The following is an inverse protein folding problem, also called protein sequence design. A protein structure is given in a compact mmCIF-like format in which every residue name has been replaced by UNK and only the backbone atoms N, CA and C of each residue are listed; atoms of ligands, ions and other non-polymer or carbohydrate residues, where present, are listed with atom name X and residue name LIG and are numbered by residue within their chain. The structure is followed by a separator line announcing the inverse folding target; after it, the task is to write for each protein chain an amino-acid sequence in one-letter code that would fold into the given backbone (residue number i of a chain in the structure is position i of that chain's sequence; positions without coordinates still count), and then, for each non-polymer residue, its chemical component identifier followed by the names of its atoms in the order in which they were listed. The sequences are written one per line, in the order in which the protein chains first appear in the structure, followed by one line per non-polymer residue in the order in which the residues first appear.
data_IF_560384571974
#
_entry.id   IF_560384571974
#
_cell.length_a   1.000
_cell.length_b   1.000
_cell.length_c   1.000
_cell.angle_alpha   90.00
_cell.angle_beta   90.00
_cell.angle_gamma   90.00
#
_symmetry.space_group_name_H-M   'P 1'
#
loop_
_entity.id
_entity.type
_entity.pdbx_description
1 polymer ?
#
# COMPACT_ATOMS: atom_id res chain seq x y z
N UNK A 1 4.79 -5.26 -14.21
CA UNK A 1 4.43 -6.83 -13.18
C UNK A 1 3.76 -6.93 -13.02
N UNK A 2 3.08 -8.56 -12.54
CA UNK A 2 1.92 -9.07 -12.28
C UNK A 2 1.79 -9.25 -10.65
N UNK A 3 1.14 -8.52 -10.18
CA UNK A 3 1.02 -8.26 -8.64
C UNK A 3 -1.01 -8.59 -8.61
N UNK A 4 -0.37 -9.36 -7.43
CA UNK A 4 -2.24 -9.65 -7.22
C UNK A 4 -2.56 -9.20 -5.65
N UNK A 5 -3.62 -8.22 -5.23
CA UNK A 5 -4.20 -8.23 -3.53
C UNK A 5 -5.44 -8.45 -3.49
N UNK A 6 -5.56 -8.80 -2.01
CA UNK A 6 -6.76 -9.27 -1.27
C UNK A 6 -6.66 -8.22 -0.59
N UNK A 7 -7.99 -7.29 -0.16
CA UNK A 7 -8.63 -6.45 1.04
C UNK A 7 -8.48 -7.70 2.02
N UNK A 8 -8.02 -7.19 3.43
CA UNK A 8 -7.80 -8.31 4.11
C UNK A 8 -8.33 -7.36 5.76
N UNK A 9 -8.66 -5.77 5.82
CA UNK A 9 -9.66 -4.91 6.53
C UNK A 9 -9.52 -3.69 6.16
N UNK A 10 -9.86 -3.48 7.20
CA UNK A 10 -9.80 -1.56 6.61
C UNK A 10 -10.48 -1.00 7.84
N UNK A 11 -10.14 0.23 7.75
CA UNK A 11 -9.34 1.76 9.36
C UNK A 11 -10.06 2.53 8.87
N UNK A 12 -10.00 3.92 9.65
CA UNK A 12 -11.07 5.26 9.33
C UNK A 12 -10.33 5.92 8.15
N UNK A 13 -8.77 5.93 7.89
CA UNK A 13 -8.39 6.60 6.90
C UNK A 13 -7.99 5.82 5.96
N UNK A 14 -8.65 4.24 6.08
CA UNK A 14 -8.19 3.18 4.68
C UNK A 14 -8.14 1.86 5.05
N UNK A 15 -7.65 1.67 3.78
CA UNK A 15 -7.58 -0.36 4.04
C UNK A 15 -6.06 -1.21 3.88
N UNK A 16 -5.98 -2.25 4.36
CA UNK A 16 -5.40 -2.90 5.06
C UNK A 16 -5.44 -4.04 3.28
N UNK A 17 -4.33 -4.48 2.55
CA UNK A 17 -4.47 -5.12 1.73
C UNK A 17 -2.71 -6.60 2.25
N UNK A 18 -3.14 -7.99 1.72
CA UNK A 18 -2.26 -9.07 1.58
C UNK A 18 -2.26 -8.75 -0.11
N UNK A 19 -0.81 -8.45 -0.39
CA UNK A 19 -0.21 -8.46 -1.75
C UNK A 19 0.55 -9.45 -2.11
N UNK A 20 0.41 -10.34 -3.32
CA UNK A 20 1.54 -11.36 -3.81
C UNK A 20 1.90 -10.68 -5.24
N UNK A 21 3.46 -10.69 -5.54
CA UNK A 21 4.38 -10.56 -6.37
C UNK A 21 5.43 -11.33 -6.42
N UNK A 22 5.99 -11.79 -7.37
CA UNK A 22 6.99 -12.86 -7.69
C UNK A 22 7.14 -14.03 -6.63
N UNK A 23 5.64 -14.49 -6.10
CA UNK A 23 5.30 -15.99 -4.83
C UNK A 23 6.13 -15.30 -3.55
N UNK A 24 6.27 -14.04 -3.58
CA UNK A 24 6.23 -13.06 -2.35
C UNK A 24 5.11 -12.49 -1.46
N UNK A 25 5.02 -12.52 -0.51
CA UNK A 25 3.75 -12.09 0.34
C UNK A 25 4.16 -11.02 1.15
N UNK A 26 3.70 -9.75 0.84
CA UNK A 26 3.97 -8.18 1.72
C UNK A 26 2.33 -7.97 2.46
N UNK A 27 2.75 -6.97 2.85
CA UNK A 27 1.30 -5.79 3.49
C UNK A 27 1.43 -4.48 3.08
N UNK A 28 0.47 -4.30 2.00
CA UNK A 28 0.38 -3.02 1.76
C UNK A 28 -1.04 -2.20 2.05
N UNK A 29 -0.65 -0.71 2.86
CA UNK A 29 -1.73 -0.31 3.54
C UNK A 29 -2.47 1.49 2.30
N UNK A 30 -3.51 1.20 2.04
CA UNK A 30 -3.79 2.59 0.84
C UNK A 30 -4.17 3.24 2.22
N UNK A 31 -4.30 4.53 2.17
CA UNK A 31 -4.60 5.77 3.15
C UNK A 31 -5.25 6.63 2.43
N UNK A 32 -6.41 7.08 2.92
CA UNK A 32 -6.90 8.81 2.25
C UNK A 32 -6.22 9.50 2.66
N UNK A 33 -5.76 10.81 2.35
CA UNK A 33 -5.12 11.70 3.06
C UNK A 33 -3.70 12.47 2.37
N UNK A 34 -3.43 13.39 3.25
CA UNK A 34 -2.00 13.43 3.36
C UNK A 34 -0.81 12.79 4.08
N UNK A 35 0.61 12.55 3.57
CA UNK A 35 1.52 11.73 4.26
C UNK A 35 2.00 12.31 5.34
N UNK A 36 1.35 11.39 6.70
CA UNK A 36 1.54 11.17 8.12
C UNK A 36 2.22 10.28 8.63
N UNK A 37 3.75 10.19 8.72
CA UNK A 37 4.41 9.06 8.91
C UNK A 37 4.27 8.79 10.67
N UNK A 38 3.81 9.43 11.60
CA UNK A 38 3.35 9.92 12.81
C UNK A 38 1.76 8.56 13.04
N UNK A 39 1.01 8.91 12.10
CA UNK A 39 0.22 7.84 11.94
C UNK A 39 0.09 6.36 11.76
N UNK A 40 1.01 5.58 11.00
CA UNK A 40 2.03 4.44 10.73
C UNK A 40 1.49 3.60 11.38
N UNK A 41 1.87 3.86 12.89
CA UNK A 41 1.50 3.22 14.13
C UNK A 41 0.35 2.43 14.62
N UNK A 42 -0.67 3.45 13.92
CA UNK A 42 -2.37 3.26 14.51
C UNK A 42 -3.16 2.36 13.83
N UNK A 43 -2.30 1.74 12.28
CA UNK A 43 -2.90 0.83 11.50
C UNK A 43 -1.94 -0.19 11.14
N UNK A 44 -0.37 -0.02 11.24
CA UNK A 44 0.26 -1.17 11.07
C UNK A 44 0.51 -1.60 12.29
N UNK A 45 0.08 -3.28 12.49
CA UNK A 45 0.65 -3.93 13.87
C UNK A 45 1.86 -4.13 14.00
N UNK A 46 2.22 -4.13 15.45
CA UNK A 46 3.40 -3.86 15.65
C UNK A 46 4.24 -5.15 15.35
N UNK A 47 3.39 -6.43 15.15
CA UNK A 47 3.93 -7.79 14.59
C UNK A 47 4.73 -7.74 13.42
N UNK A 48 3.98 -6.89 12.12
CA UNK A 48 4.42 -6.60 11.23
C UNK A 48 5.91 -6.15 10.91
N UNK A 49 6.20 -5.00 12.26
CA UNK A 49 7.66 -4.58 12.29
C UNK A 49 8.29 -5.47 13.46
N UNK A 50 8.21 -6.61 13.65
CA UNK A 50 9.07 -7.31 14.12
C UNK A 50 9.67 -7.92 14.30
N UNK A 51 9.98 -8.29 12.91
CA UNK A 51 11.53 -8.95 12.36
C UNK A 51 11.64 -8.32 11.55
N UNK A 52 12.22 -7.03 11.36
CA UNK A 52 13.22 -6.04 11.14
C UNK A 52 12.25 -5.89 9.33
N UNK A 53 11.49 -5.91 9.30
CA UNK A 53 10.61 -5.04 8.46
C UNK A 53 10.83 -3.79 8.21
N UNK A 54 10.90 -2.93 6.85
CA UNK A 54 11.00 -1.80 7.25
C UNK A 54 9.86 -1.18 6.39
N UNK A 55 9.65 0.13 6.79
CA UNK A 55 8.28 0.85 6.60
C UNK A 55 8.54 1.54 5.17
N UNK A 56 8.13 0.98 4.12
CA UNK A 56 7.97 1.87 2.66
C UNK A 56 6.62 3.04 2.38
N UNK A 57 7.03 4.09 3.03
CA UNK A 57 6.07 4.96 2.93
C UNK A 57 6.22 6.05 1.79
N UNK A 58 5.44 5.98 0.64
CA UNK A 58 5.18 6.93 -0.35
C UNK A 58 3.67 7.44 -0.55
N UNK A 59 4.04 9.12 -0.90
CA UNK A 59 2.93 9.87 -1.47
C UNK A 59 1.83 9.14 -2.88
N UNK A 60 0.85 9.39 -3.01
CA UNK A 60 0.03 9.06 -4.81
C UNK A 60 -0.46 10.42 -4.69
N UNK A 61 0.40 11.31 -5.38
CA UNK A 61 -0.23 12.52 -5.29
C UNK A 61 -1.17 13.13 -6.50
N UNK A 62 -1.14 12.03 -7.53
CA UNK A 62 -2.19 12.30 -8.89
C UNK A 62 -1.91 10.94 -9.68
N UNK A 63 -3.21 10.59 -10.22
CA UNK A 63 -3.51 9.20 -11.00
C UNK A 63 -2.63 9.13 -12.65
N UNK A 64 -2.14 10.05 -12.41
CA UNK A 64 -1.35 9.91 -13.95
C UNK A 64 0.37 9.47 -13.06
N UNK A 65 0.72 10.33 -11.96
CA UNK A 65 1.63 9.71 -11.42
C UNK A 65 1.75 8.11 -10.71
N UNK A 66 0.43 7.96 -10.22
CA UNK A 66 0.15 6.43 -9.20
C UNK A 66 0.85 5.41 -9.69
N UNK A 67 1.25 5.34 -10.80
CA UNK A 67 1.95 4.10 -11.96
C UNK A 67 3.68 4.05 -11.24
N UNK A 68 4.30 5.28 -11.46
CA UNK A 68 5.21 5.52 -11.54
C UNK A 68 6.16 5.26 -10.02
N UNK A 69 5.05 6.21 -9.34
CA UNK A 69 5.06 6.61 -7.50
C UNK A 69 4.96 4.79 -6.67
N UNK A 70 3.90 4.02 -7.85
CA UNK A 70 4.17 2.91 -7.06
C UNK A 70 5.30 1.99 -7.16
N UNK A 71 5.37 1.93 -8.60
CA UNK A 71 6.54 1.31 -8.80
C UNK A 71 7.65 1.19 -8.28
N UNK A 72 8.59 2.33 -7.84
CA UNK A 72 9.12 2.98 -7.74
C UNK A 72 9.65 2.49 -6.05
N UNK A 73 8.53 2.14 -5.54
CA UNK A 73 8.11 1.81 -4.09
C UNK A 73 8.41 -0.22 -4.20
N UNK A 74 7.29 -0.75 -5.03
CA UNK A 74 7.63 -1.59 -5.43
C UNK A 74 9.11 -2.87 -5.78
N UNK A 75 9.88 -2.32 -6.35
CA UNK A 75 10.98 -1.91 -7.21
C UNK A 75 11.69 -2.43 -6.41
N UNK A 76 11.67 -1.70 -5.11
CA UNK A 76 12.78 -1.53 -3.94
C UNK A 76 12.53 -2.15 -2.90
N UNK A 77 11.27 -3.32 -2.70
CA UNK A 77 10.73 -3.98 -1.48
C UNK A 77 11.43 -5.39 -1.08
N UNK A 78 12.03 -5.22 -0.11
CA UNK A 78 12.55 -6.85 0.43
C UNK A 78 11.43 -7.57 1.04
N UNK A 79 11.27 -8.91 0.65
CA UNK A 79 10.32 -9.77 1.79
C UNK A 79 10.26 -9.32 3.03
N UNK A 80 9.12 -9.30 3.51
CA UNK A 80 9.04 -8.93 4.88
C UNK A 80 8.43 -7.25 5.13
N UNK A 81 8.83 -6.89 4.28
CA UNK A 81 8.65 -5.17 3.89
C UNK A 81 7.07 -4.90 4.22
N UNK A 82 6.81 -3.60 4.76
CA UNK A 82 5.28 -3.28 4.73
C UNK A 82 5.50 -1.66 3.90
N UNK A 83 4.50 -2.20 3.26
CA UNK A 83 3.84 -0.60 2.15
C UNK A 83 3.19 0.16 2.60
N UNK A 84 2.99 1.45 2.72
CA UNK A 84 2.24 2.10 2.89
C UNK A 84 2.11 3.41 2.01
N UNK A 85 0.98 3.57 0.98
CA UNK A 85 0.68 4.47 0.01
C UNK A 85 -0.37 5.47 0.73
N UNK A 86 -0.16 7.06 0.44
CA UNK A 86 -0.94 8.10 0.94
C UNK A 86 -1.44 9.15 -0.18
N UNK A 87 -2.63 8.02 -0.68
CA UNK A 87 -3.40 8.71 -1.51
C UNK A 87 -4.41 10.41 -1.35
N UNK A 88 -3.74 10.75 -2.19
CA UNK A 88 -4.40 12.50 -2.01
C UNK A 88 -6.12 12.89 -2.36
N UNK A 89 -6.57 11.73 -2.86
CA UNK A 89 -8.06 11.87 -2.61
C UNK A 89 -8.42 10.98 -3.58
N UNK A 90 -9.93 10.74 -3.81
CA UNK A 90 -10.43 9.05 -4.03
C UNK A 90 -10.02 8.64 -5.34
N UNK A 91 -9.68 9.50 -6.46
CA UNK A 91 -9.23 9.15 -7.53
C UNK A 91 -8.00 8.48 -7.59
N UNK A 92 -7.07 9.22 -6.98
CA UNK A 92 -5.89 8.56 -6.62
C UNK A 92 -5.71 7.25 -5.95
N UNK A 93 -6.70 7.23 -4.55
CA UNK A 93 -6.84 5.50 -3.68
C UNK A 93 -7.51 4.55 -5.03
N UNK A 94 -8.39 4.97 -5.92
CA UNK A 94 -9.22 3.93 -6.86
C UNK A 94 -7.96 3.73 -7.91
N UNK A 95 -6.89 4.36 -8.33
CA UNK A 95 -5.98 4.51 -9.45
C UNK A 95 -5.25 2.78 -8.72
N UNK A 96 -4.43 3.37 -7.13
CA UNK A 96 -3.82 2.21 -5.96
C UNK A 96 -4.31 1.22 -6.38
N UNK A 97 -5.64 0.66 -6.08
CA UNK A 97 -6.13 -0.26 -6.07
C UNK A 97 -6.25 -0.45 -7.31
N UNK A 98 -6.42 -0.33 -8.55
CA UNK A 98 -6.43 -1.05 -9.92
C UNK A 98 -5.34 -1.49 -10.19
N UNK A 99 -3.70 -0.56 -10.10
CA UNK A 99 -2.50 -0.60 -9.76
C UNK A 99 -1.99 -2.02 -9.00
N UNK A 100 -2.88 -2.06 -7.91
CA UNK A 100 -1.98 -3.21 -7.11
C UNK A 100 -3.13 -4.59 -7.11
N UNK A 101 -4.00 -4.03 -8.31
CA UNK A 101 -4.81 -5.47 -8.62
C UNK A 101 -5.74 -6.12 -7.65
N UNK A 102 -6.33 -5.01 -7.24
CA UNK A 102 -7.35 -5.05 -6.01
C UNK A 102 -8.61 -5.19 -7.08
N UNK A 103 -9.75 -6.81 -6.70
CA UNK A 103 -10.78 -6.74 -7.35
C UNK A 103 -11.73 -5.41 -7.20
N UNK A 104 -12.01 -4.55 -7.67
CA UNK A 104 -13.12 -3.76 -7.88
C UNK A 104 -14.61 -4.45 -7.65
N UNK A 105 -15.15 -4.62 -6.61
CA UNK A 105 -16.45 -5.75 -6.36
C UNK A 105 -17.71 -4.20 -7.37
N UNK A 106 -17.77 -4.61 -8.46
CA UNK A 106 -19.37 -4.22 -9.18
C UNK A 106 -20.25 -3.64 -8.37
#
# INVERSE_FOLDING_TARGET
MEITSRQIGEFESGISLEATMDGARFGIYLVLGAPDLDTIPDFVPPEALSQGASIHAASVDSTEGAQEQIDEVLDNLNPSDVVVFFCADVDCFAAAMDLLGVPLEE
#
